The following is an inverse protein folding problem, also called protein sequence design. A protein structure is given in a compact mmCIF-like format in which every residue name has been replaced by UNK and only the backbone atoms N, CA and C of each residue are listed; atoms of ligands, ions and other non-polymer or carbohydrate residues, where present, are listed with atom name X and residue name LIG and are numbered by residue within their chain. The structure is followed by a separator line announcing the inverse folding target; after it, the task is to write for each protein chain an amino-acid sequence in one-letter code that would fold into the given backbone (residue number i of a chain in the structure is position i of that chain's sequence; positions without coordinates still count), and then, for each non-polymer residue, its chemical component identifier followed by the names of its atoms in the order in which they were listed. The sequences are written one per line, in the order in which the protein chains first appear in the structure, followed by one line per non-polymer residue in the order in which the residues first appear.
data_IF_984102903263
#
_entry.id   IF_984102903263
#
_cell.length_a   1.000
_cell.length_b   1.000
_cell.length_c   1.000
_cell.angle_alpha   90.00
_cell.angle_beta   90.00
_cell.angle_gamma   90.00
#
_symmetry.space_group_name_H-M   'P 1'
#
loop_
_entity.id
_entity.type
_entity.pdbx_description
1 polymer ?
#
# COMPACT_ATOMS: atom_id res chain seq x y z
N UNK A 1 30.55 9.44 -8.92
CA UNK A 1 29.85 10.43 -8.30
C UNK A 1 28.77 10.25 -9.28
N UNK A 2 27.50 9.98 -8.84
CA UNK A 2 26.44 10.23 -9.23
C UNK A 2 24.91 11.06 -9.20
N UNK A 3 24.04 10.83 -10.01
CA UNK A 3 23.10 11.81 -9.79
C UNK A 3 21.91 11.50 -9.42
N UNK A 4 21.11 11.30 -7.67
CA UNK A 4 20.16 10.87 -7.05
C UNK A 4 18.83 11.78 -7.78
N UNK A 5 17.76 11.35 -7.94
CA UNK A 5 16.69 11.11 -8.89
C UNK A 5 15.39 11.11 -7.89
N UNK A 6 14.88 12.26 -6.95
CA UNK A 6 13.50 12.01 -6.99
C UNK A 6 12.19 12.01 -7.26
N UNK A 7 11.24 11.44 -7.62
CA UNK A 7 9.89 11.51 -8.15
C UNK A 7 8.91 11.43 -7.88
N UNK A 8 7.98 12.59 -7.20
CA UNK A 8 6.21 12.51 -6.85
C UNK A 8 5.58 12.36 -8.30
N UNK A 9 4.45 11.52 -8.27
CA UNK A 9 3.41 11.30 -9.62
C UNK A 9 2.37 11.75 -8.99
N UNK A 10 2.05 13.26 -8.86
CA UNK A 10 0.39 13.05 -9.16
C UNK A 10 -0.34 13.30 -10.02
N UNK A 11 -1.93 13.37 -9.76
CA UNK A 11 -2.77 12.87 -10.63
C UNK A 11 -2.68 13.58 -12.10
N UNK A 12 -2.29 14.72 -12.07
CA UNK A 12 -2.18 16.08 -13.46
C UNK A 12 -0.64 15.84 -13.82
N UNK A 13 0.22 16.14 -12.62
CA UNK A 13 1.77 16.53 -13.10
C UNK A 13 2.85 15.40 -12.28
N UNK A 14 3.86 15.23 -12.86
CA UNK A 14 4.64 14.22 -12.36
C UNK A 14 5.74 15.05 -12.37
N UNK A 15 6.28 15.27 -10.86
CA UNK A 15 7.63 16.49 -10.49
C UNK A 15 8.93 15.75 -10.20
N UNK A 16 10.08 16.15 -10.86
CA UNK A 16 11.45 15.29 -10.63
C UNK A 16 12.21 16.35 -9.88
N UNK A 17 13.19 15.80 -8.86
CA UNK A 17 14.24 16.24 -8.50
C UNK A 17 15.52 15.66 -8.84
N UNK A 18 16.32 16.63 -9.18
CA UNK A 18 17.87 15.81 -9.45
C UNK A 18 18.36 16.72 -8.40
N UNK A 19 19.43 15.77 -7.76
CA UNK A 19 20.30 16.27 -6.49
C UNK A 19 21.66 15.65 -7.84
N UNK A 20 22.57 16.81 -7.50
CA UNK A 20 23.94 16.47 -7.97
C UNK A 20 24.74 16.04 -6.61
N UNK A 21 25.55 14.59 -6.33
CA UNK A 21 26.34 14.58 -5.52
C UNK A 21 27.48 15.08 -5.37
N UNK A 22 28.07 16.04 -6.60
CA UNK A 22 29.64 16.63 -6.56
C UNK A 22 29.74 18.06 -6.39
N UNK A 23 28.54 18.11 -6.85
CA UNK A 23 28.39 19.98 -6.40
C UNK A 23 27.48 20.38 -5.17
N UNK A 24 26.16 19.35 -5.01
CA UNK A 24 24.80 20.01 -4.17
C UNK A 24 23.97 20.71 -4.78
N UNK A 25 23.98 20.48 -6.02
CA UNK A 25 23.37 21.48 -6.48
C UNK A 25 21.88 20.87 -7.17
N UNK A 26 20.57 21.29 -6.96
CA UNK A 26 19.24 20.46 -7.14
C UNK A 26 18.90 21.41 -8.23
N UNK A 27 18.05 20.64 -9.41
CA UNK A 27 17.32 20.87 -10.23
C UNK A 27 16.10 19.96 -10.23
N UNK A 28 15.01 21.08 -10.74
CA UNK A 28 13.47 20.64 -10.86
C UNK A 28 12.91 20.17 -11.94
N UNK A 29 12.25 19.79 -12.28
CA UNK A 29 11.72 19.35 -13.67
C UNK A 29 9.91 18.75 -13.31
N UNK A 30 9.04 19.36 -13.82
CA UNK A 30 7.60 18.61 -13.95
C UNK A 30 7.43 18.30 -14.92
N UNK A 31 6.69 17.50 -15.26
CA UNK A 31 5.95 16.85 -16.99
C UNK A 31 4.59 16.92 -16.50
N UNK A 32 3.70 16.72 -17.58
CA UNK A 32 2.28 15.70 -17.22
C UNK A 32 2.46 14.47 -16.86
N UNK A 33 1.77 14.04 -16.11
CA UNK A 33 0.97 12.40 -15.71
C UNK A 33 0.86 11.86 -16.97
N UNK A 34 0.57 10.40 -16.53
CA UNK A 34 0.18 9.49 -18.00
C UNK A 34 -0.29 8.27 -17.43
N UNK A 35 -1.47 8.21 -16.50
CA UNK A 35 -2.58 8.03 -15.66
C UNK A 35 -3.03 6.75 -16.55
N UNK A 36 -2.94 6.77 -17.67
CA UNK A 36 -3.75 5.37 -18.83
C UNK A 36 -2.42 4.69 -19.40
N UNK A 37 -1.37 5.41 -19.11
CA UNK A 37 0.25 4.38 -18.86
C UNK A 37 0.94 4.64 -18.54
N UNK A 38 1.11 4.10 -17.37
CA UNK A 38 1.77 4.03 -15.97
C UNK A 38 3.52 3.63 -16.38
N UNK A 39 4.34 4.66 -16.31
CA UNK A 39 5.61 4.79 -16.50
C UNK A 39 6.28 5.82 -17.49
N UNK A 40 5.06 5.85 -18.34
CA UNK A 40 5.68 7.10 -19.32
C UNK A 40 6.10 8.28 -19.13
N UNK A 41 5.30 8.88 -18.09
CA UNK A 41 5.71 10.14 -17.26
C UNK A 41 7.21 9.60 -17.32
N UNK A 42 7.50 8.77 -16.59
CA UNK A 42 9.10 8.63 -15.94
C UNK A 42 9.87 8.60 -17.16
N UNK A 43 9.76 7.72 -18.59
CA UNK A 43 10.61 7.88 -19.67
C UNK A 43 10.45 9.64 -20.01
N UNK A 44 9.29 9.95 -20.29
CA UNK A 44 9.45 11.71 -20.45
C UNK A 44 10.58 12.28 -19.45
N UNK A 45 10.27 11.94 -18.29
CA UNK A 45 10.81 13.17 -17.40
C UNK A 45 12.45 13.12 -17.69
N UNK A 46 12.97 11.55 -17.70
CA UNK A 46 14.20 10.85 -17.49
C UNK A 46 15.07 11.79 -19.31
N UNK A 47 13.74 11.85 -20.20
CA UNK A 47 14.66 11.94 -21.44
C UNK A 47 14.95 13.58 -21.30
N UNK A 48 13.83 14.37 -20.76
CA UNK A 48 13.66 15.85 -20.35
C UNK A 48 15.05 15.97 -19.54
N UNK A 49 15.50 15.76 -18.27
CA UNK A 49 16.44 15.89 -17.55
C UNK A 49 17.92 15.76 -18.04
N UNK A 50 18.02 14.71 -19.44
CA UNK A 50 19.18 14.55 -20.21
C UNK A 50 19.30 15.82 -20.88
N UNK A 51 18.22 16.10 -22.03
CA UNK A 51 18.33 17.29 -22.40
C UNK A 51 18.38 18.64 -22.25
N UNK A 52 17.86 18.41 -20.88
CA UNK A 52 17.95 19.89 -20.06
C UNK A 52 19.16 20.05 -19.18
N UNK A 53 19.99 19.07 -18.75
CA UNK A 53 20.60 19.34 -17.57
C UNK A 53 22.31 18.40 -17.87
N UNK A 54 22.30 17.90 -18.94
CA UNK A 54 23.44 17.04 -19.87
C UNK A 54 23.34 15.86 -18.84
N UNK A 55 22.55 15.41 -18.28
CA UNK A 55 22.23 14.35 -17.70
C UNK A 55 22.07 13.05 -18.23
N UNK A 56 22.64 11.84 -18.25
CA UNK A 56 22.63 10.46 -19.12
C UNK A 56 21.79 9.65 -17.62
N UNK A 57 21.07 9.01 -18.49
CA UNK A 57 20.12 8.08 -17.32
C UNK A 57 21.11 7.21 -16.87
N UNK A 58 21.95 6.54 -17.27
CA UNK A 58 22.97 5.78 -17.01
C UNK A 58 23.69 6.16 -15.61
N UNK A 59 24.03 7.21 -15.51
CA UNK A 59 24.50 8.19 -14.79
C UNK A 59 23.96 8.75 -13.23
N UNK A 60 22.17 7.94 -13.21
CA UNK A 60 22.16 7.86 -11.80
C UNK A 60 21.96 6.77 -11.34
N UNK A 61 22.51 7.26 -9.98
CA UNK A 61 22.83 6.35 -8.74
C UNK A 61 22.10 6.13 -8.16
N UNK A 62 20.89 6.65 -7.60
CA UNK A 62 19.60 6.91 -6.92
C UNK A 62 18.46 7.27 -7.93
N UNK A 63 17.50 5.87 -7.38
CA UNK A 63 16.00 6.49 -8.07
C UNK A 63 14.89 6.56 -6.69
N UNK A 64 14.24 7.22 -6.35
CA UNK A 64 13.14 7.16 -4.70
C UNK A 64 12.09 7.53 -5.75
N UNK A 65 11.07 7.19 -5.03
CA UNK A 65 9.53 7.70 -5.88
C UNK A 65 8.52 7.36 -4.60
N UNK A 66 7.86 8.42 -4.46
CA UNK A 66 6.25 8.61 -3.92
C UNK A 66 5.47 7.76 -4.93
N UNK A 67 4.48 7.21 -4.42
CA UNK A 67 2.54 6.90 -5.53
C UNK A 67 1.78 6.76 -4.86
N UNK A 68 0.79 7.58 -5.26
CA UNK A 68 -0.65 7.29 -5.31
C UNK A 68 -1.51 6.63 -5.88
N UNK A 69 -0.98 5.23 -6.33
CA UNK A 69 -1.44 4.13 -6.75
C UNK A 69 -2.10 3.59 -5.81
N UNK A 70 -2.10 3.45 -4.47
CA UNK A 70 -2.70 1.95 -3.89
C UNK A 70 -3.76 3.20 -2.92
N UNK A 71 -3.83 4.20 -2.48
CA UNK A 71 -4.76 5.09 -2.22
C UNK A 71 -5.71 5.51 -2.92
N UNK A 72 -5.52 5.58 -4.19
CA UNK A 72 -6.40 5.85 -5.44
C UNK A 72 -7.18 4.89 -5.91
N UNK A 73 -6.65 3.86 -5.68
CA UNK A 73 -6.74 2.36 -6.01
C UNK A 73 -8.37 2.35 -4.96
N UNK A 74 -8.07 2.50 -3.97
CA UNK A 74 -9.02 2.57 -2.30
C UNK A 74 -10.00 3.43 -2.54
N UNK A 75 -9.55 4.71 -2.94
CA UNK A 75 -10.65 5.89 -3.16
C UNK A 75 -11.70 5.79 -4.18
N UNK A 76 -11.17 5.05 -5.67
CA UNK A 76 -11.75 4.95 -6.77
C UNK A 76 -12.53 3.52 -6.27
N UNK A 77 -12.26 2.62 -5.29
CA UNK A 77 -13.12 1.47 -5.63
C UNK A 77 -12.67 0.28 -6.92
N UNK A 78 -11.35 0.41 -7.72
CA UNK A 78 -10.87 -0.56 -8.57
C UNK A 78 -10.27 -1.53 -8.29
N UNK A 79 -10.01 -1.58 -6.81
CA UNK A 79 -9.31 -2.81 -6.38
C UNK A 79 -9.60 -4.05 -7.01
N UNK A 80 -9.21 -5.67 -6.78
CA UNK A 80 -9.20 -6.47 -7.16
C UNK A 80 -10.52 -7.38 -6.44
N UNK A 81 -11.19 -8.21 -7.27
CA UNK A 81 -12.93 -8.87 -6.36
C UNK A 81 -11.78 -9.55 -5.30
N UNK A 82 -12.03 -9.32 -3.94
CA UNK A 82 -11.68 -9.62 -3.03
C UNK A 82 -12.63 -10.43 -1.67
N UNK A 83 -12.21 -11.31 -1.61
CA UNK A 83 -13.16 -12.14 -0.77
C UNK A 83 -11.80 -12.50 0.84
N UNK A 84 -12.83 -12.45 1.98
CA UNK A 84 -12.64 -12.41 2.86
C UNK A 84 -12.85 -14.09 4.11
N UNK A 85 -11.43 -14.68 4.28
CA UNK A 85 -11.57 -16.00 5.23
C UNK A 85 -11.32 -15.53 6.51
N UNK A 86 -12.39 -15.56 7.24
CA UNK A 86 -12.43 -15.36 8.60
C UNK A 86 -13.17 -16.08 9.54
N UNK A 87 -12.62 -16.18 10.98
CA UNK A 87 -13.17 -17.76 12.09
C UNK A 87 -14.94 -17.44 12.20
N UNK A 88 -15.45 -18.72 12.19
CA UNK A 88 -16.67 -18.91 12.29
C UNK A 88 -17.31 -17.69 13.19
N UNK A 89 -18.62 -17.64 13.00
CA UNK A 89 -18.94 -16.34 14.05
C UNK A 89 -18.63 -15.03 13.64
N UNK A 90 -17.50 -14.71 13.12
CA UNK A 90 -16.97 -13.19 13.05
C UNK A 90 -16.92 -12.76 11.78
N UNK A 91 -17.81 -13.46 10.40
CA UNK A 91 -17.97 -12.83 9.29
C UNK A 91 -18.12 -11.31 9.47
N UNK A 92 -18.87 -10.55 10.37
CA UNK A 92 -19.39 -9.05 10.94
C UNK A 92 -18.13 -8.24 11.01
N UNK A 93 -16.95 -8.82 10.94
CA UNK A 93 -15.83 -7.46 11.85
C UNK A 93 -15.43 -6.74 10.27
N UNK A 94 -16.09 -6.46 9.71
CA UNK A 94 -15.56 -5.79 8.88
C UNK A 94 -16.89 -4.75 8.95
N UNK A 95 -17.95 -5.21 9.18
CA UNK A 95 -19.12 -3.91 9.34
C UNK A 95 -19.28 -3.55 10.78
N UNK A 96 -19.01 -4.48 11.64
CA UNK A 96 -19.15 -4.41 13.15
C UNK A 96 -17.89 -3.25 13.69
N UNK A 97 -16.87 -3.09 12.79
CA UNK A 97 -15.33 -2.51 12.90
C UNK A 97 -15.10 -1.88 14.53
N UNK A 98 -15.15 -0.48 14.50
CA UNK A 98 -14.67 -0.49 16.06
C UNK A 98 -16.31 0.30 16.82
N UNK A 99 -17.25 -0.27 16.46
CA UNK A 99 -18.59 0.31 16.86
C UNK A 99 -18.68 1.59 16.87
N UNK A 100 -17.94 2.58 15.63
CA UNK A 100 -18.45 3.82 15.87
C UNK A 100 -19.14 4.28 14.67
N UNK A 101 -20.08 4.77 15.04
CA UNK A 101 -20.87 5.70 14.27
C UNK A 101 -20.45 7.49 13.82
N UNK A 102 -20.54 7.62 12.60
CA UNK A 102 -20.62 9.00 11.95
C UNK A 102 -20.85 10.00 13.13
N UNK A 103 -22.47 9.80 13.10
CA UNK A 103 -23.17 11.18 13.80
C UNK A 103 -23.60 10.09 14.64
N UNK A 104 -23.61 9.53 16.21
CA UNK A 104 -24.59 8.49 16.72
C UNK A 104 -25.59 8.97 17.64
N UNK A 105 -25.93 10.23 17.06
CA UNK A 105 -27.27 10.70 16.94
C UNK A 105 -28.37 11.04 15.92
N UNK A 106 -27.53 10.88 14.83
CA UNK A 106 -28.81 10.96 13.90
C UNK A 106 -28.85 9.31 13.37
N UNK A 107 -30.06 9.73 13.02
CA UNK A 107 -31.21 7.81 12.88
C UNK A 107 -30.78 7.62 11.28
N UNK A 108 -29.97 8.67 10.13
CA UNK A 108 -29.59 7.88 8.94
C UNK A 108 -28.51 7.79 8.83
N UNK A 109 -27.38 7.80 10.07
CA UNK A 109 -26.31 7.51 10.27
C UNK A 109 -26.16 6.46 10.12
N UNK A 110 -24.96 6.37 8.73
CA UNK A 110 -24.40 5.12 7.97
C UNK A 110 -22.61 4.87 7.74
N UNK A 111 -22.25 3.90 8.16
CA UNK A 111 -21.12 3.75 8.43
C UNK A 111 -20.21 3.55 6.47
N UNK A 112 -19.24 3.92 6.18
CA UNK A 112 -18.67 3.41 4.53
C UNK A 112 -18.74 1.67 4.34
N UNK A 113 -19.49 1.73 3.76
CA UNK A 113 -19.53 0.73 2.66
C UNK A 113 -17.80 0.02 2.80
N UNK A 114 -17.69 -1.26 3.43
CA UNK A 114 -16.14 -2.16 3.60
C UNK A 114 -16.02 -2.35 2.11
N UNK A 115 -14.59 -2.23 1.96
CA UNK A 115 -13.69 -2.79 0.75
C UNK A 115 -14.39 -4.18 0.52
N UNK A 116 -14.55 -5.40 0.90
CA UNK A 116 -15.30 -6.45 1.08
C UNK A 116 -16.51 -6.55 1.57
N UNK A 117 -17.55 -6.91 1.09
CA UNK A 117 -18.94 -6.47 1.65
C UNK A 117 -19.72 -7.92 2.21
N UNK A 118 -20.31 -8.13 2.71
CA UNK A 118 -20.60 -9.24 4.01
C UNK A 118 -21.00 -10.29 3.04
N UNK A 119 -21.39 -10.67 1.89
CA UNK A 119 -21.58 -11.65 0.77
C UNK A 119 -20.41 -12.14 0.24
N UNK A 120 -18.81 -11.66 0.21
CA UNK A 120 -17.35 -11.63 0.14
C UNK A 120 -16.90 -12.35 1.01
N UNK A 121 -17.32 -12.59 2.51
CA UNK A 121 -16.83 -12.83 3.70
C UNK A 121 -17.42 -14.22 4.20
N UNK A 122 -16.94 -15.52 4.42
CA UNK A 122 -16.56 -16.56 5.03
C UNK A 122 -16.26 -17.21 5.78
N UNK A 123 -16.99 -17.57 6.90
CA UNK A 123 -16.45 -18.40 8.04
C UNK A 123 -16.02 -19.40 7.86
N UNK A 124 -14.56 -20.00 8.63
CA UNK A 124 -13.93 -20.71 8.87
C UNK A 124 -13.90 -21.65 10.02
N UNK A 125 -14.33 -22.61 10.08
CA UNK A 125 -14.87 -23.66 11.20
C UNK A 125 -13.76 -24.00 11.67
N UNK A 126 -12.98 -23.14 12.84
CA UNK A 126 -11.69 -23.44 13.56
C UNK A 126 -11.94 -22.63 14.60
N UNK A 127 -10.61 -22.67 15.61
CA UNK A 127 -10.38 -21.40 16.78
C UNK A 127 -9.32 -21.64 17.72
N UNK A 128 -7.81 -20.69 17.48
CA UNK A 128 -7.18 -20.33 18.96
C UNK A 128 -7.49 -19.47 19.29
N UNK A 129 -7.16 -19.68 20.90
CA UNK A 129 -6.96 -19.43 21.71
C UNK A 129 -5.77 -17.98 22.09
N UNK A 130 -6.64 -16.86 23.03
CA UNK A 130 -5.48 -15.78 23.17
C UNK A 130 -4.04 -16.36 23.53
N UNK A 131 -3.92 -17.59 24.38
CA UNK A 131 -2.45 -17.94 24.89
C UNK A 131 -2.09 -18.88 23.22
N UNK A 132 -2.58 -18.72 22.45
CA UNK A 132 -1.82 -19.68 20.78
C UNK A 132 -2.60 -20.82 20.95
N UNK A 133 -3.32 -21.51 21.83
CA UNK A 133 -3.32 -22.83 22.09
C UNK A 133 -4.69 -23.35 20.93
N UNK A 134 -4.86 -24.45 20.28
CA UNK A 134 -5.89 -24.60 19.63
C UNK A 134 -7.24 -25.10 20.32
N UNK A 135 -8.49 -24.54 20.51
CA UNK A 135 -9.47 -25.19 20.93
C UNK A 135 -10.16 -26.03 20.09
N UNK A 136 -10.24 -25.52 18.85
CA UNK A 136 -11.43 -26.10 17.43
C UNK A 136 -10.02 -26.19 16.51
N UNK A 137 -10.00 -27.80 16.09
CA UNK A 137 -8.87 -27.85 15.05
C UNK A 137 -9.65 -27.16 13.56
N UNK A 138 -8.85 -26.96 12.60
CA UNK A 138 -9.28 -26.60 11.43
C UNK A 138 -10.28 -27.71 10.94
N UNK A 139 -11.43 -27.53 10.17
CA UNK A 139 -12.16 -27.77 9.81
C UNK A 139 -12.14 -28.01 8.11
N UNK A 140 -11.43 -29.00 7.37
CA UNK A 140 -10.93 -28.86 6.20
C UNK A 140 -12.45 -28.50 5.40
N UNK A 141 -13.48 -29.01 5.70
CA UNK A 141 -14.57 -28.73 4.32
C UNK A 141 -15.56 -27.68 5.10
N UNK A 142 -15.18 -27.00 5.71
CA UNK A 142 -15.43 -25.37 5.86
C UNK A 142 -14.80 -24.61 4.72
N UNK A 143 -13.26 -24.83 5.13
CA UNK A 143 -12.39 -24.30 3.51
C UNK A 143 -13.06 -24.63 2.33
N UNK A 144 -13.04 -25.81 1.84
CA UNK A 144 -13.85 -25.62 0.52
C UNK A 144 -14.85 -26.01 0.20
N UNK A 145 -16.09 -25.17 1.56
CA UNK A 145 -17.41 -24.99 1.04
C UNK A 145 -17.05 -23.53 0.81
N UNK A 146 -16.24 -22.93 1.73
CA UNK A 146 -15.92 -21.06 1.59
C UNK A 146 -15.47 -20.86 0.26
N UNK A 147 -14.58 -21.66 -0.71
CA UNK A 147 -13.47 -21.81 -1.80
C UNK A 147 -14.54 -21.56 -2.89
N UNK A 148 -15.40 -22.30 -2.61
CA UNK A 148 -16.39 -22.86 -3.56
C UNK A 148 -17.48 -21.65 -3.56
N UNK A 149 -17.55 -21.22 -2.66
CA UNK A 149 -18.64 -19.71 -2.71
C UNK A 149 -17.48 -18.32 -3.39
N UNK A 150 -16.42 -18.38 -3.21
CA UNK A 150 -15.52 -17.68 -3.51
C UNK A 150 -15.71 -17.86 -4.80
N UNK A 151 -15.53 -19.30 -5.96
CA UNK A 151 -15.78 -19.32 -7.33
C UNK A 151 -16.99 -18.60 -7.78
N UNK A 152 -18.19 -18.83 -7.14
CA UNK A 152 -19.45 -18.52 -7.12
C UNK A 152 -19.76 -17.28 -7.11
N UNK A 153 -18.81 -16.23 -6.78
CA UNK A 153 -18.79 -14.77 -6.58
C UNK A 153 -18.21 -13.99 -7.47
N UNK A 154 -16.95 -15.48 -8.05
CA UNK A 154 -15.63 -14.80 -9.01
C UNK A 154 -14.69 -13.94 -8.22
N UNK A 155 -14.22 -14.69 -7.51
CA UNK A 155 -13.44 -13.91 -6.09
C UNK A 155 -12.09 -14.31 -7.24
N UNK A 156 -11.22 -13.05 -7.31
CA UNK A 156 -9.74 -13.01 -7.47
C UNK A 156 -8.54 -13.34 -6.46
N UNK A 157 -8.77 -13.10 -5.06
CA UNK A 157 -8.10 -13.10 -4.32
C UNK A 157 -8.96 -13.49 -3.10
N UNK A 158 -7.96 -14.22 -2.24
CA UNK A 158 -8.45 -14.28 -0.62
C UNK A 158 -7.79 -14.00 0.88
N UNK A 159 -8.04 -12.66 1.70
CA UNK A 159 -7.46 -12.67 2.73
C UNK A 159 -8.04 -14.10 3.68
N UNK A 160 -7.13 -14.26 4.49
CA UNK A 160 -7.32 -15.43 5.70
C UNK A 160 -6.91 -14.37 6.64
N UNK A 161 -7.55 -14.05 7.13
CA UNK A 161 -7.89 -13.50 8.67
C UNK A 161 -8.36 -14.22 10.01
N UNK A 162 -7.36 -14.89 10.83
CA UNK A 162 -8.44 -15.91 11.54
C UNK A 162 -8.16 -15.52 13.13
N UNK A 163 -9.07 -15.58 13.81
CA UNK A 163 -8.86 -15.06 15.43
C UNK A 163 -7.41 -15.48 16.29
N UNK A 164 -6.66 -14.59 16.51
CA UNK A 164 -6.10 -14.76 17.42
C UNK A 164 -4.21 -15.78 16.37
N UNK A 165 -4.40 -15.73 14.79
CA UNK A 165 -3.30 -15.68 14.45
C UNK A 165 -2.17 -15.42 14.38
N UNK A 166 -2.25 -13.60 15.14
CA UNK A 166 -1.00 -13.16 15.30
C UNK A 166 0.04 -13.91 16.41
N UNK A 167 -0.83 -14.36 17.45
CA UNK A 167 -0.01 -15.47 18.03
C UNK A 167 0.37 -16.80 17.69
N UNK A 168 -0.90 -17.44 16.98
CA UNK A 168 -0.27 -18.61 16.39
C UNK A 168 -0.74 -18.91 14.52
N UNK A 169 -0.47 -18.79 13.69
CA UNK A 169 -0.60 -18.62 12.11
C UNK A 169 -1.00 -20.08 11.41
N UNK A 170 -0.68 -20.85 12.80
CA UNK A 170 -0.69 -22.33 12.03
C UNK A 170 -1.78 -22.33 11.20
N UNK A 171 -3.23 -22.18 11.18
CA UNK A 171 -4.25 -22.28 10.66
C UNK A 171 -4.32 -21.42 9.67
N UNK A 172 -4.23 -20.45 9.75
CA UNK A 172 -3.51 -19.37 8.23
C UNK A 172 -3.35 -20.05 7.22
N UNK A 173 -1.82 -20.44 8.22
CA UNK A 173 -0.87 -20.94 6.49
C UNK A 173 -1.61 -22.15 5.91
N UNK A 174 -2.09 -23.22 7.08
CA UNK A 174 -3.15 -24.56 6.21
C UNK A 174 -4.11 -24.14 5.27
N UNK A 175 -4.67 -23.40 5.73
CA UNK A 175 -5.72 -22.52 5.10
C UNK A 175 -5.43 -22.17 3.91
N UNK A 176 -4.22 -21.69 3.30
CA UNK A 176 -3.40 -20.47 2.20
C UNK A 176 -2.76 -22.32 1.65
N UNK A 177 -2.03 -23.30 1.87
CA UNK A 177 -1.84 -24.40 1.72
C UNK A 177 -3.10 -25.13 0.75
N UNK A 178 -4.33 -25.14 1.69
CA UNK A 178 -5.14 -25.48 0.96
C UNK A 178 -6.27 -25.17 -0.57
N UNK A 179 -5.79 -23.78 -0.23
CA UNK A 179 -6.52 -22.87 -1.13
C UNK A 179 -5.25 -22.58 -2.46
N UNK A 180 -3.68 -22.49 -2.52
CA UNK A 180 -2.85 -22.70 -3.08
C UNK A 180 -2.89 -24.22 -3.90
N UNK A 181 -3.41 -25.31 -3.28
CA UNK A 181 -3.18 -26.89 -3.98
C UNK A 181 -5.11 -26.66 -5.00
N UNK A 182 -5.94 -26.32 -4.25
CA UNK A 182 -7.27 -26.49 -5.16
C UNK A 182 -7.40 -25.49 -5.60
N UNK A 183 -7.28 -24.67 -5.87
CA UNK A 183 -7.99 -23.06 -7.03
C UNK A 183 -6.04 -22.32 -7.11
N UNK A 184 -5.07 -22.98 -7.27
CA UNK A 184 -3.67 -21.98 -8.00
C UNK A 184 -3.89 -20.91 -8.21
N UNK A 185 -4.94 -20.00 -9.43
CA UNK A 185 -5.25 -19.02 -9.70
C UNK A 185 -5.52 -18.13 -8.63
N UNK A 186 -6.21 -18.58 -7.29
CA UNK A 186 -6.62 -17.58 -6.59
C UNK A 186 -5.15 -17.43 -5.71
N UNK A 187 -4.90 -15.83 -5.64
CA UNK A 187 -3.91 -15.02 -4.62
C UNK A 187 -4.38 -15.15 -3.12
N UNK A 188 -3.54 -15.84 -2.35
CA UNK A 188 -3.54 -15.09 -0.77
C UNK A 188 -2.86 -15.07 -0.09
N UNK A 189 -3.42 -14.03 0.76
CA UNK A 189 -2.88 -12.86 1.62
C UNK A 189 -3.05 -13.51 2.90
N UNK A 190 -2.28 -13.68 4.02
CA UNK A 190 -2.27 -13.69 5.84
C UNK A 190 -2.29 -12.83 6.33
N UNK A 191 -3.48 -12.16 6.87
CA UNK A 191 -3.54 -11.29 8.02
C UNK A 191 -2.07 -10.95 9.15
N UNK A 192 -2.15 -12.44 9.37
CA UNK A 192 -0.66 -12.77 10.25
C UNK A 192 0.95 -12.40 9.65
N UNK A 193 0.65 -12.44 8.66
CA UNK A 193 1.77 -11.78 7.47
C UNK A 193 2.39 -10.41 7.75
N UNK A 194 0.90 -9.78 7.38
CA UNK A 194 0.85 -8.29 6.63
C UNK A 194 1.23 -7.76 8.09
N UNK A 195 0.42 -7.79 8.98
CA UNK A 195 0.89 -7.31 10.22
C UNK A 195 -0.02 -7.84 11.65
N UNK A 196 0.87 -8.67 12.49
CA UNK A 196 0.20 -9.69 13.50
C UNK A 196 0.48 -8.94 14.67
N UNK A 197 -0.73 -7.75 14.73
CA UNK A 197 -1.24 -7.19 16.02
C UNK A 197 -2.34 -7.91 16.58
N UNK A 198 -2.56 -7.67 17.85
CA UNK A 198 -3.39 -7.99 18.74
C UNK A 198 -5.18 -8.37 18.27
N UNK A 199 -5.30 -6.77 17.72
CA UNK A 199 -6.47 -6.60 17.50
C UNK A 199 -7.17 -6.56 15.97
N UNK A 200 -8.62 -7.96 16.27
CA UNK A 200 -8.89 -8.31 15.42
C UNK A 200 -9.36 -7.55 13.77
N UNK A 201 -10.16 -6.56 14.10
CA UNK A 201 -10.33 -5.34 12.83
C UNK A 201 -8.93 -4.61 12.24
N UNK A 202 -8.66 -3.99 13.30
CA UNK A 202 -7.19 -3.76 12.52
C UNK A 202 -6.32 -4.52 11.41
N UNK A 203 -6.13 -5.67 12.40
CA UNK A 203 -5.30 -6.30 11.51
C UNK A 203 -6.33 -7.70 10.39
N UNK A 204 -6.96 -7.51 10.39
CA UNK A 204 -7.99 -7.53 9.12
C UNK A 204 -8.37 -6.73 7.71
N UNK A 205 -8.72 -5.38 8.50
CA UNK A 205 -8.54 -4.53 7.74
C UNK A 205 -7.50 -3.75 7.31
N UNK A 206 -6.04 -4.37 7.39
CA UNK A 206 -5.11 -3.61 6.98
C UNK A 206 -4.61 -4.57 6.31
N UNK A 207 -5.18 -6.14 6.35
CA UNK A 207 -4.96 -7.68 4.89
C UNK A 207 -5.53 -7.10 3.74
N UNK A 208 -6.65 -6.84 4.20
CA UNK A 208 -7.80 -6.39 3.54
C UNK A 208 -7.75 -5.28 2.20
N UNK A 209 -7.45 -4.28 2.85
CA UNK A 209 -6.46 -2.94 2.05
C UNK A 209 -5.17 -3.55 1.12
N UNK A 210 -4.34 -4.34 1.98
CA UNK A 210 -2.88 -4.70 1.22
C UNK A 210 -3.12 -5.57 0.16
N UNK A 211 -4.54 -6.59 0.16
CA UNK A 211 -5.03 -7.24 -0.83
C UNK A 211 -5.77 -7.07 -1.66
N UNK A 212 -6.14 -5.85 -1.55
CA UNK A 212 -6.98 -5.49 -2.10
C UNK A 212 -6.34 -4.59 -3.43
N UNK A 213 -5.40 -3.68 -3.03
CA UNK A 213 -4.53 -2.82 -3.57
C UNK A 213 -2.85 -3.51 -4.43
N UNK A 214 -2.83 -4.63 -4.45
CA UNK A 214 -1.53 -5.19 -4.16
C UNK A 214 -1.28 -5.83 -5.59
N UNK A 215 -3.09 -6.12 -6.60
CA UNK A 215 -2.46 -6.13 -8.16
C UNK A 215 -2.28 -5.01 -8.90
N UNK A 216 -2.44 -4.35 -8.61
CA UNK A 216 -2.30 -2.28 -9.11
C UNK A 216 -0.96 -1.92 -8.68
N UNK A 217 -0.50 -2.37 -7.33
CA UNK A 217 0.26 -1.84 -7.25
C UNK A 217 1.93 -2.73 -7.72
N UNK A 218 2.04 -3.96 -7.64
CA UNK A 218 3.12 -5.33 -8.32
C UNK A 218 3.12 -4.61 -9.54
N UNK A 219 2.07 -4.73 -10.57
CA UNK A 219 2.08 -4.14 -12.00
C UNK A 219 3.06 -2.69 -12.10
N UNK A 220 2.31 -1.92 -11.48
CA UNK A 220 2.63 -0.20 -11.28
C UNK A 220 4.41 -0.71 -11.44
N UNK A 221 4.98 -1.29 -9.92
CA UNK A 221 5.76 -1.20 -10.00
C UNK A 221 7.34 -1.97 -10.89
N UNK A 222 6.40 -2.93 -11.32
CA UNK A 222 6.94 -4.14 -12.71
C UNK A 222 7.23 -2.62 -13.55
N UNK A 223 6.45 -2.13 -14.02
CA UNK A 223 6.38 -1.12 -15.16
C UNK A 223 7.32 0.07 -14.72
N UNK A 224 7.28 0.59 -13.99
CA UNK A 224 8.72 1.58 -13.00
C UNK A 224 9.85 0.97 -13.18
N UNK A 225 10.15 -0.36 -13.25
CA UNK A 225 11.67 -1.11 -13.01
C UNK A 225 11.44 -1.00 -14.36
N UNK A 226 10.51 -1.71 -15.25
CA UNK A 226 11.39 -1.82 -16.71
C UNK A 226 11.24 -0.37 -17.97
N UNK A 227 10.69 0.50 -17.09
CA UNK A 227 10.38 1.86 -18.19
C UNK A 227 12.70 2.55 -17.54
N UNK A 228 12.77 2.37 -16.27
CA UNK A 228 14.04 2.68 -15.54
C UNK A 228 14.84 1.96 -16.55
N UNK A 229 14.83 0.73 -16.65
CA UNK A 229 15.87 -0.35 -17.45
C UNK A 229 15.94 -0.03 -18.91
N UNK A 230 14.92 0.72 -19.83
CA UNK A 230 14.73 0.66 -21.20
C UNK A 230 15.43 2.18 -21.14
N UNK A 231 15.06 3.16 -20.22
CA UNK A 231 15.49 4.37 -20.16
C UNK A 231 17.68 4.74 -20.04
N UNK A 232 17.86 3.49 -19.68
CA UNK A 232 19.13 2.87 -19.55
C UNK A 232 19.54 3.55 -18.23
N UNK A 233 18.72 3.44 -17.40
CA UNK A 233 18.99 4.00 -15.76
C UNK A 233 18.91 2.34 -15.01
N UNK A 234 19.92 2.05 -14.88
CA UNK A 234 20.52 0.93 -14.02
C UNK A 234 20.80 1.06 -12.76
N UNK A 235 19.42 1.29 -11.93
CA UNK A 235 19.56 1.58 -10.70
C UNK A 235 18.14 0.60 -10.02
N UNK A 236 17.86 -0.06 -8.77
CA UNK A 236 17.03 -0.35 -8.51
C UNK A 236 16.13 0.76 -7.82
N UNK A 237 14.61 0.81 -8.07
CA UNK A 237 13.98 2.07 -7.73
C UNK A 237 13.48 1.07 -6.14
N UNK A 238 13.92 2.66 -5.61
CA UNK A 238 13.40 2.97 -3.63
C UNK A 238 12.29 3.74 -3.63
N UNK A 239 10.71 2.97 -2.91
CA UNK A 239 9.84 3.45 -2.77
C UNK A 239 9.55 4.51 -1.78
N UNK A 240 9.00 4.89 -1.51
CA UNK A 240 8.53 5.17 -0.56
C UNK A 240 8.01 4.80 0.83
N UNK A 241 8.13 4.88 2.21
CA UNK A 241 7.13 4.15 2.83
C UNK A 241 6.21 5.37 3.52
N UNK A 242 5.09 5.11 4.17
CA UNK A 242 4.02 5.94 4.70
C UNK A 242 4.31 6.50 6.06
N UNK A 243 5.76 5.62 6.59
CA UNK A 243 6.65 6.42 7.91
C UNK A 243 8.03 7.26 7.40
N UNK A 244 7.88 7.63 6.00
CA UNK A 244 8.92 8.30 5.57
C UNK A 244 10.13 7.23 5.42
N UNK A 245 10.14 6.14 5.95
CA UNK A 245 10.96 5.54 5.20
C UNK A 245 11.12 4.81 3.95
N UNK A 246 12.41 3.70 3.55
CA UNK A 246 12.29 3.41 2.18
C UNK A 246 12.21 1.90 1.76
N UNK A 247 12.11 2.00 0.76
CA UNK A 247 12.32 0.13 0.35
C UNK A 247 12.13 -0.22 -1.05
N UNK A 248 12.56 -1.64 -1.28
CA UNK A 248 13.04 -1.74 -2.73
C UNK A 248 11.48 -1.97 -3.62
N UNK A 249 11.30 -1.44 -5.04
CA UNK A 249 10.52 -1.77 -5.31
C UNK A 249 9.66 -3.39 -5.35
N UNK A 250 11.03 -4.34 -5.51
CA UNK A 250 10.72 -5.69 -5.27
C UNK A 250 10.28 -6.23 -3.70
N UNK A 251 9.76 -5.37 -3.06
CA UNK A 251 9.47 -5.62 -1.93
C UNK A 251 8.32 -4.36 -2.05
N UNK A 252 7.96 -3.74 -2.25
CA UNK A 252 6.78 -2.78 -2.39
C UNK A 252 5.62 -3.66 -3.45
N UNK A 253 5.72 -4.90 -3.91
CA UNK A 253 5.08 -5.45 -4.42
C UNK A 253 4.26 -6.32 -3.59
N UNK A 254 4.73 -7.00 -2.58
CA UNK A 254 4.43 -7.52 -1.54
C UNK A 254 3.60 -6.80 -0.32
N UNK A 255 4.64 -5.94 0.02
CA UNK A 255 4.44 -4.98 1.74
C UNK A 255 4.02 -3.82 1.09
N UNK A 256 2.58 -3.98 -0.20
CA UNK A 256 2.21 -2.77 -0.83
C UNK A 256 1.43 -1.51 0.53
N UNK A 257 1.05 -2.55 1.76
CA UNK A 257 0.39 -1.62 2.89
C UNK A 257 0.87 -0.76 3.70
N UNK A 258 2.76 -0.70 3.12
CA UNK A 258 3.24 0.18 3.83
C UNK A 258 3.69 1.24 2.99
N UNK A 259 2.85 1.51 2.17
CA UNK A 259 3.46 2.96 0.34
C UNK A 259 2.10 3.37 0.54
N UNK A 260 0.59 3.13 0.96
CA UNK A 260 -0.35 4.17 0.25
C UNK A 260 -0.24 5.61 0.87
N UNK A 261 0.16 5.96 1.89
CA UNK A 261 0.19 7.62 1.79
C UNK A 261 2.02 7.98 1.79
N UNK A 262 2.84 7.31 0.86
CA UNK A 262 3.67 7.41 0.38
C UNK A 262 4.31 8.91 0.27
N UNK A 263 3.77 9.65 -1.03
CA UNK A 263 3.56 10.74 -1.40
C UNK A 263 3.59 11.60 -0.31
N UNK A 264 2.75 11.39 -0.11
CA UNK A 264 2.32 13.13 1.53
C UNK A 264 3.62 12.46 2.43
N UNK A 265 3.87 11.29 2.88
CA UNK A 265 5.03 11.40 3.84
C UNK A 265 6.20 11.95 3.23
N UNK A 266 6.64 11.92 1.80
CA UNK A 266 7.70 12.26 1.33
C UNK A 266 7.32 13.70 1.52
N UNK A 267 6.54 14.25 0.93
CA UNK A 267 6.23 15.71 1.31
C UNK A 267 6.39 16.08 3.31
N UNK A 268 6.00 15.57 3.58
CA UNK A 268 6.31 15.77 4.89
C UNK A 268 7.76 15.66 5.38
N UNK A 269 8.48 14.85 4.79
CA UNK A 269 10.18 14.85 5.33
C UNK A 269 10.66 15.31 4.82
N UNK A 270 10.42 16.09 3.57
CA UNK A 270 10.95 17.38 2.70
C UNK A 270 10.87 18.75 3.47
N UNK A 271 9.50 18.81 4.26
CA UNK A 271 9.31 20.14 4.88
C UNK A 271 10.03 20.21 6.22
N UNK A 272 10.05 18.88 6.99
CA UNK A 272 10.92 18.45 8.18
C UNK A 272 12.37 18.61 7.96
N UNK A 273 12.88 18.56 6.77
CA UNK A 273 14.63 18.81 6.60
C UNK A 273 14.71 20.28 6.37
N UNK A 274 13.86 20.87 5.55
CA UNK A 274 13.62 22.52 5.40
C UNK A 274 13.82 23.56 7.20
N UNK A 275 12.99 22.82 7.69
CA UNK A 275 12.48 23.00 9.12
C UNK A 275 13.60 22.71 10.05
N UNK A 276 14.38 21.85 10.05
CA UNK A 276 15.42 21.44 10.48
C UNK A 276 16.72 22.67 10.09
N UNK A 277 16.72 22.74 8.77
CA UNK A 277 18.04 23.52 8.21
C UNK A 277 17.67 25.10 8.42
N UNK A 278 16.44 25.29 8.45
CA UNK A 278 16.44 27.16 8.39
C UNK A 278 16.07 27.04 10.01
N UNK A 279 16.25 26.15 10.97
CA UNK A 279 16.00 26.38 12.99
C UNK A 279 14.75 26.53 13.31
N UNK A 280 13.87 26.11 12.45
CA UNK A 280 12.54 26.64 12.92
C UNK A 280 11.92 25.49 13.54
N UNK A 281 11.36 26.33 15.02
CA UNK A 281 11.33 24.90 15.99
C UNK A 281 9.58 24.20 15.18
N UNK A 282 9.01 24.75 15.31
CA UNK A 282 7.55 24.78 15.01
C UNK A 282 7.04 24.87 12.87
N UNK A 283 6.79 23.85 12.32
CA UNK A 283 6.29 24.14 10.89
C UNK A 283 5.14 23.49 10.88
N UNK A 284 4.15 23.95 10.36
CA UNK A 284 3.34 23.31 9.13
C UNK A 284 3.30 22.56 7.86
N UNK A 285 3.35 21.33 7.29
CA UNK A 285 3.33 21.26 5.86
C UNK A 285 1.93 21.72 5.41
N UNK A 286 1.76 22.16 4.42
CA UNK A 286 0.31 21.92 3.55
C UNK A 286 0.57 21.15 2.29
N UNK A 287 -0.18 20.33 1.67
CA UNK A 287 0.21 19.93 0.75
C UNK A 287 -1.22 19.61 -0.46
N UNK A 288 -1.89 20.99 -1.00
CA UNK A 288 -3.49 20.51 -1.56
C UNK A 288 -2.60 20.38 -3.12
N UNK A 289 -3.10 18.88 -3.45
CA UNK A 289 -3.96 18.19 -5.02
C UNK A 289 -4.93 18.52 -5.31
N UNK A 290 -5.37 17.85 -6.73
CA UNK A 290 -6.62 18.11 -6.86
C UNK A 290 -7.57 16.93 -6.19
N UNK A 291 -7.43 16.38 -5.54
CA UNK A 291 -8.26 15.83 -4.67
C UNK A 291 -7.74 15.57 -3.06
N UNK A 292 -7.18 15.60 -2.63
CA UNK A 292 -6.83 16.06 -1.40
C UNK A 292 -5.98 16.95 -0.63
N UNK A 293 -6.20 17.53 0.46
CA UNK A 293 -5.41 18.49 1.42
C UNK A 293 -4.65 17.86 2.54
N UNK A 294 -3.36 17.79 2.10
CA UNK A 294 -2.72 16.78 3.33
C UNK A 294 -1.64 18.06 4.13
N UNK A 295 -2.26 17.65 5.39
CA UNK A 295 -1.49 18.63 6.22
C UNK A 295 -0.83 17.78 7.60
N UNK A 296 0.79 18.59 7.84
CA UNK A 296 1.37 17.65 9.05
C UNK A 296 2.20 18.97 10.02
N UNK A 297 2.02 18.59 11.16
CA UNK A 297 2.77 19.34 12.17
C UNK A 297 3.97 18.86 12.34
N UNK A 298 5.30 19.72 12.27
CA UNK A 298 6.51 19.52 12.24
C UNK A 298 6.95 20.51 13.84
N UNK A 299 7.72 19.38 14.72
CA UNK A 299 8.15 19.96 16.16
C UNK A 299 9.06 19.38 16.13
N UNK A 300 10.31 20.59 16.17
CA UNK A 300 11.50 20.29 16.53
C UNK A 300 12.40 19.49 15.35
N UNK A 301 12.03 19.51 14.19
CA UNK A 301 12.51 19.09 12.98
C UNK A 301 11.64 17.04 12.39
N UNK A 302 10.66 16.79 14.02
CA UNK A 302 10.30 15.47 14.01
C UNK A 302 9.08 15.67 13.33
N UNK A 303 8.15 15.18 12.20
CA UNK A 303 6.81 15.07 12.35
C UNK A 303 6.50 14.39 13.29
N UNK A 304 4.98 14.73 13.52
CA UNK A 304 4.35 14.19 14.79
C UNK A 304 2.99 13.64 14.29
N UNK A 305 2.98 12.11 14.57
CA UNK A 305 1.87 11.31 13.99
C UNK A 305 0.83 11.10 14.78
#
# INVERSE_FOLDING_TARGET
MGFRVGVDIGGTFTDFCVFDESTGALSTLKVLSRPDKPGAEIMTGLTKIAEAYDIEPSSVSYFTHGTTVGVNTVIQRKGVNLCLFTTENFEDVLEVARLRMPDPYDLFSARPEPLVTRDKVFGIKERILSDGSIDTPLELESVRTALTRVKEVGGDAIVVALMHAYRNPEHERYVAEIIRKEAPEIKVILASDIWPVVREYERTITAVVAGYVQPQVAYYLSSLQTVLKEAGANVEPMITKSNGGVMTAERGKTDCAQMLLSGTASGVMGASSIAMQTKVPMAMSLDIGGTSADVAIIYSGEPQF
#
